data_IF_638447774211
#
_entry.id   IF_638447774211
#
_cell.length_a   1.000
_cell.length_b   1.000
_cell.length_c   1.000
_cell.angle_alpha   90.00
_cell.angle_beta   90.00
_cell.angle_gamma   90.00
#
_symmetry.space_group_name_H-M   'P 1'
#
loop_
_entity.id
_entity.type
_entity.pdbx_description
1 polymer ?
#
# COMPACT_ATOMS: atom_id res chain seq x y z
N UNK A 1 42.23 -15.74 71.55
CA UNK A 1 42.73 -14.14 70.17
C UNK A 1 42.84 -14.62 68.74
N UNK A 2 41.96 -14.44 67.73
CA UNK A 2 40.49 -13.87 67.83
C UNK A 2 39.55 -14.38 66.58
N UNK A 3 38.71 -14.32 66.15
CA UNK A 3 37.93 -15.22 64.98
C UNK A 3 37.44 -13.65 64.30
N UNK A 4 37.27 -13.71 63.14
CA UNK A 4 36.35 -13.80 62.20
C UNK A 4 36.14 -13.63 60.76
N UNK A 5 35.20 -14.09 60.63
CA UNK A 5 34.78 -15.10 59.07
C UNK A 5 34.48 -13.88 58.05
N UNK A 6 34.23 -14.79 57.31
CA UNK A 6 33.06 -13.92 56.13
C UNK A 6 33.83 -13.66 54.92
N UNK A 7 32.75 -13.94 53.57
CA UNK A 7 32.58 -13.30 52.77
C UNK A 7 32.87 -13.77 50.86
N UNK A 8 32.49 -14.63 50.45
CA UNK A 8 32.59 -15.29 49.22
C UNK A 8 32.06 -14.12 48.28
N UNK A 9 32.76 -14.22 47.42
CA UNK A 9 32.37 -13.15 45.73
C UNK A 9 32.40 -14.07 44.69
N UNK A 10 31.53 -14.13 43.66
CA UNK A 10 31.34 -15.12 42.77
C UNK A 10 31.76 -13.42 41.50
N UNK A 11 31.46 -14.00 40.30
CA UNK A 11 30.97 -13.04 39.12
C UNK A 11 32.84 -13.13 38.37
N UNK A 12 32.75 -13.28 36.67
CA UNK A 12 31.70 -13.44 35.56
C UNK A 12 32.66 -14.54 35.17
N UNK A 13 31.09 -15.70 34.38
CA UNK A 13 31.22 -15.99 33.36
C UNK A 13 30.31 -15.74 32.38
N UNK A 14 30.69 -14.79 31.20
CA UNK A 14 30.02 -14.12 30.54
C UNK A 14 29.57 -15.26 29.66
N UNK A 15 28.71 -16.20 29.30
CA UNK A 15 28.18 -16.88 28.63
C UNK A 15 26.71 -16.72 27.99
N UNK A 16 26.71 -16.56 26.63
CA UNK A 16 25.23 -16.05 25.97
C UNK A 16 24.43 -17.40 26.12
N UNK A 17 23.48 -17.35 26.97
CA UNK A 17 22.27 -18.59 27.50
C UNK A 17 21.39 -17.71 26.40
N UNK A 18 21.91 -18.78 24.88
CA UNK A 18 20.91 -19.08 24.07
C UNK A 18 19.71 -20.03 24.68
N UNK A 19 18.71 -19.37 25.13
CA UNK A 19 17.74 -20.80 25.75
C UNK A 19 17.03 -21.36 24.81
N UNK A 20 17.80 -22.49 25.19
CA UNK A 20 17.23 -23.86 24.03
C UNK A 20 15.70 -23.84 25.01
N UNK A 21 14.63 -23.40 24.63
CA UNK A 21 13.25 -23.19 25.41
C UNK A 21 12.83 -24.97 24.68
N UNK A 22 12.27 -25.61 25.79
CA UNK A 22 12.26 -26.96 25.43
C UNK A 22 10.90 -26.31 24.48
N UNK A 23 10.45 -27.28 23.63
CA UNK A 23 8.97 -27.74 22.55
C UNK A 23 8.48 -28.02 23.89
N UNK A 24 7.50 -26.98 24.16
CA UNK A 24 6.23 -27.04 25.27
C UNK A 24 5.56 -28.09 24.87
N UNK A 25 5.00 -28.98 25.37
CA UNK A 25 3.68 -30.06 24.88
C UNK A 25 2.34 -29.17 24.65
N UNK A 26 1.73 -30.31 23.56
CA UNK A 26 0.53 -29.61 23.50
C UNK A 26 -0.70 -30.43 25.05
N UNK A 27 -0.29 -30.50 25.36
CA UNK A 27 -1.36 -30.48 26.86
C UNK A 27 -1.15 -28.59 27.62
N UNK A 28 0.44 -28.41 27.25
CA UNK A 28 0.45 -27.44 27.91
C UNK A 28 0.38 -25.99 27.46
N UNK A 29 0.47 -26.18 26.11
CA UNK A 29 -0.18 -25.12 25.43
C UNK A 29 -1.87 -24.48 25.75
N UNK A 30 -2.38 -25.64 25.77
CA UNK A 30 -4.03 -25.65 25.77
C UNK A 30 -4.19 -24.70 27.44
N UNK A 31 -2.54 -24.83 28.37
CA UNK A 31 -3.39 -24.42 29.71
C UNK A 31 -2.58 -22.78 30.01
N UNK A 32 -2.06 -22.70 28.60
CA UNK A 32 -0.74 -21.49 28.84
C UNK A 32 -2.13 -19.99 28.68
N UNK A 33 -1.41 -19.38 29.79
CA UNK A 33 -2.41 -17.64 29.44
C UNK A 33 -2.43 -17.65 27.76
N UNK A 34 -3.03 -16.55 27.60
CA UNK A 34 -2.95 -15.82 26.50
C UNK A 34 -1.96 -14.82 26.01
N UNK A 35 -1.45 -14.12 27.22
CA UNK A 35 -0.47 -13.47 27.02
C UNK A 35 1.10 -14.30 26.78
N UNK A 36 0.93 -15.58 27.84
CA UNK A 36 2.24 -16.10 27.44
C UNK A 36 2.19 -17.03 25.84
N UNK A 37 1.03 -17.19 25.43
CA UNK A 37 1.01 -17.74 24.20
C UNK A 37 1.63 -16.73 23.51
N UNK A 38 1.49 -15.58 23.47
CA UNK A 38 1.68 -14.27 22.72
C UNK A 38 3.16 -14.12 22.86
N UNK A 39 3.69 -14.07 24.00
CA UNK A 39 5.10 -14.01 24.05
C UNK A 39 5.89 -15.10 23.24
N UNK A 40 5.67 -16.21 23.40
CA UNK A 40 5.92 -17.91 22.81
C UNK A 40 5.67 -17.52 21.32
N UNK A 41 4.87 -17.03 20.64
CA UNK A 41 4.62 -17.21 19.58
C UNK A 41 5.37 -15.76 18.94
N UNK A 42 5.42 -14.55 19.04
CA UNK A 42 6.70 -13.90 19.21
C UNK A 42 8.47 -14.19 19.20
N UNK A 43 8.44 -15.07 20.47
CA UNK A 43 10.19 -15.63 20.34
C UNK A 43 10.00 -16.71 19.45
N UNK A 44 9.46 -17.29 18.97
CA UNK A 44 9.25 -18.10 17.44
C UNK A 44 9.69 -17.53 16.46
N UNK A 45 9.26 -15.93 16.45
CA UNK A 45 9.79 -15.43 14.96
C UNK A 45 10.86 -14.35 15.60
N UNK A 46 11.73 -14.76 16.53
CA UNK A 46 12.76 -14.07 17.25
C UNK A 46 12.49 -12.61 17.33
N UNK A 47 11.62 -12.42 17.76
CA UNK A 47 10.94 -10.95 18.75
C UNK A 47 10.43 -10.78 20.22
N UNK A 48 11.20 -10.06 20.48
CA UNK A 48 11.45 -10.26 22.30
C UNK A 48 10.67 -8.82 22.64
N UNK A 49 9.35 -9.01 23.17
CA UNK A 49 8.14 -8.24 23.63
C UNK A 49 9.18 -7.57 24.91
N UNK A 50 10.07 -6.06 24.83
CA UNK A 50 10.69 -5.77 26.29
C UNK A 50 9.55 -5.29 26.80
N UNK A 51 8.87 -4.38 26.87
CA UNK A 51 7.51 -3.17 27.13
C UNK A 51 6.85 -3.40 26.90
N UNK A 52 5.42 -3.10 27.55
CA UNK A 52 4.00 -3.12 27.14
C UNK A 52 3.88 -2.75 28.30
N UNK A 53 3.25 -1.48 27.87
CA UNK A 53 2.29 -0.71 28.82
C UNK A 53 1.16 -0.02 28.72
N UNK A 54 -0.28 -0.41 29.29
CA UNK A 54 -1.35 0.20 29.29
C UNK A 54 -1.64 1.11 29.39
N UNK A 55 -1.57 2.28 28.24
CA UNK A 55 -1.76 3.60 29.01
C UNK A 55 -2.67 3.87 29.93
N UNK A 56 -3.89 3.04 30.58
CA UNK A 56 -4.68 2.88 31.73
C UNK A 56 -4.70 1.76 32.35
N UNK A 57 -3.79 1.60 33.01
CA UNK A 57 -3.91 0.25 33.85
C UNK A 57 -4.76 -0.01 34.88
N UNK A 58 -5.56 1.44 35.39
CA UNK A 58 -6.88 0.80 36.45
C UNK A 58 -7.93 1.26 35.27
N UNK A 59 -9.24 0.04 35.25
CA UNK A 59 -9.92 0.20 34.42
C UNK A 59 -11.41 1.59 34.69
N UNK A 60 -11.88 1.75 33.81
CA UNK A 60 -13.38 3.00 34.43
C UNK A 60 -12.79 4.34 34.42
N UNK A 61 -11.76 4.59 34.80
CA UNK A 61 -11.11 5.84 34.87
C UNK A 61 -11.61 7.38 34.72
N UNK A 62 -11.90 8.51 34.84
CA UNK A 62 -12.18 9.92 34.12
C UNK A 62 -11.84 10.00 33.02
N UNK A 63 -10.07 9.76 33.09
CA UNK A 63 -9.40 10.02 32.05
C UNK A 63 -9.26 9.06 30.54
N UNK A 64 -9.76 8.21 30.67
CA UNK A 64 -9.57 6.99 30.19
C UNK A 64 -10.94 7.20 29.32
N UNK A 65 -12.37 7.50 29.66
CA UNK A 65 -13.48 8.01 29.46
C UNK A 65 -13.30 9.09 28.97
N UNK A 66 -12.71 10.25 28.82
CA UNK A 66 -12.41 11.16 28.16
C UNK A 66 -11.46 11.53 26.86
N UNK A 67 -10.79 10.36 27.17
CA UNK A 67 -10.26 10.27 25.70
C UNK A 67 -10.96 9.34 24.91
N UNK A 68 -11.44 8.50 24.97
CA UNK A 68 -12.89 7.12 24.74
C UNK A 68 -13.59 8.30 23.91
N UNK A 69 -13.82 9.40 24.12
CA UNK A 69 -15.15 10.27 24.29
C UNK A 69 -14.26 11.38 22.77
N UNK A 70 -12.92 11.43 22.89
CA UNK A 70 -12.56 12.21 21.77
C UNK A 70 -12.16 10.94 20.70
N UNK A 71 -12.07 10.08 21.16
CA UNK A 71 -11.55 9.51 19.63
C UNK A 71 -13.09 9.03 18.87
N UNK A 72 -14.05 8.59 19.67
CA UNK A 72 -15.26 8.80 19.13
C UNK A 72 -15.90 10.03 18.58
N UNK A 73 -15.55 11.00 19.03
CA UNK A 73 -16.39 12.15 18.27
C UNK A 73 -15.74 12.27 16.82
N UNK A 74 -14.29 11.94 16.47
CA UNK A 74 -13.82 11.68 15.11
C UNK A 74 -14.51 10.73 14.37
N UNK A 75 -15.11 9.65 15.23
CA UNK A 75 -15.92 8.42 14.21
C UNK A 75 -17.20 9.56 13.92
N UNK A 76 -17.97 10.21 14.86
CA UNK A 76 -19.11 10.31 14.87
C UNK A 76 -19.33 11.44 13.91
N UNK A 77 -18.20 12.55 13.58
CA UNK A 77 -18.16 13.86 12.52
C UNK A 77 -17.80 12.77 11.32
N UNK A 78 -16.95 11.64 11.06
CA UNK A 78 -17.01 10.68 9.93
C UNK A 78 -18.25 10.26 9.26
N UNK A 79 -19.17 10.01 10.56
CA UNK A 79 -20.36 9.37 9.90
C UNK A 79 -21.48 10.26 9.77
N UNK A 80 -21.95 11.70 10.02
CA UNK A 80 -22.32 12.66 9.93
C UNK A 80 -22.08 13.24 8.85
N UNK A 81 -20.43 13.38 8.04
CA UNK A 81 -20.00 14.15 7.16
C UNK A 81 -20.81 12.63 5.84
N UNK A 82 -19.90 11.57 5.78
CA UNK A 82 -20.70 10.47 5.28
C UNK A 82 -22.06 10.74 4.92
N UNK A 83 -23.32 10.68 6.14
CA UNK A 83 -24.41 10.74 5.60
C UNK A 83 -24.74 12.09 4.87
N UNK A 84 -23.96 13.14 4.89
CA UNK A 84 -24.14 14.55 4.83
C UNK A 84 -23.54 14.34 3.40
N UNK A 85 -22.87 13.95 2.91
CA UNK A 85 -22.55 13.37 1.90
C UNK A 85 -23.47 12.62 0.65
N UNK A 86 -24.29 11.24 1.45
CA UNK A 86 -24.99 11.04 0.61
C UNK A 86 -26.30 11.49 0.78
N UNK A 87 -26.52 12.41 1.29
CA UNK A 87 -27.87 13.33 1.26
C UNK A 87 -27.46 13.93 0.21
N UNK A 88 -26.61 14.85 0.20
CA UNK A 88 -25.96 16.10 -0.91
C UNK A 88 -25.57 15.18 -2.09
N UNK A 89 -25.12 14.06 -2.13
CA UNK A 89 -25.09 13.62 -3.21
C UNK A 89 -26.90 12.81 -4.20
N UNK A 90 -27.43 12.56 -3.26
CA UNK A 90 -28.93 12.27 -3.70
C UNK A 90 -29.65 13.24 -3.83
N UNK A 91 -29.68 14.10 -2.82
CA UNK A 91 -30.51 15.33 -3.23
C UNK A 91 -30.36 16.37 -4.01
N UNK A 92 -29.08 17.03 -3.92
CA UNK A 92 -28.58 18.52 -4.74
C UNK A 92 -28.89 18.33 -5.84
N UNK A 93 -28.88 19.62 -6.70
CA UNK A 93 -29.45 19.26 -8.27
C UNK A 93 -27.96 19.60 -8.76
N UNK A 94 -27.44 18.29 -9.53
CA UNK A 94 -26.54 18.03 -10.28
C UNK A 94 -26.42 18.26 -11.92
N UNK A 95 -27.20 18.98 -12.34
CA UNK A 95 -27.23 19.65 -13.87
C UNK A 95 -27.45 20.49 -13.52
N UNK A 96 -26.52 21.17 -14.76
CA UNK A 96 -26.42 22.38 -15.31
C UNK A 96 -27.10 23.46 -15.36
N UNK A 97 -27.14 24.64 -14.80
CA UNK A 97 -28.01 25.39 -14.32
C UNK A 97 -27.31 26.81 -14.81
N UNK A 98 -27.67 27.34 -15.83
CA UNK A 98 -27.01 28.77 -16.35
C UNK A 98 -27.43 29.75 -15.38
N UNK A 99 -26.40 30.74 -15.52
CA UNK A 99 -26.19 32.15 -15.02
C UNK A 99 -27.89 32.77 -15.42
N UNK A 100 -28.45 33.56 -14.47
CA UNK A 100 -30.13 33.87 -14.31
C UNK A 100 -31.31 32.86 -14.54
N UNK A 101 -30.87 31.83 -13.70
CA UNK A 101 -32.13 31.18 -13.87
C UNK A 101 -33.11 31.36 -12.66
N UNK A 102 -34.18 30.84 -13.01
CA UNK A 102 -35.18 31.65 -11.57
C UNK A 102 -34.81 30.92 -10.46
N UNK A 103 -34.83 32.00 -9.77
CA UNK A 103 -34.67 31.28 -7.94
C UNK A 103 -33.26 31.08 -7.39
N UNK A 104 -32.55 30.13 -7.05
CA UNK A 104 -31.55 29.56 -6.15
C UNK A 104 -30.33 28.29 -6.79
N UNK A 105 -31.54 28.08 -8.62
CA UNK A 105 -30.50 26.91 -8.73
C UNK A 105 -29.42 27.02 -9.63
N UNK A 106 -28.77 28.14 -10.11
CA UNK A 106 -27.30 28.70 -10.53
C UNK A 106 -26.49 28.14 -9.53
N UNK A 107 -26.59 28.93 -7.83
CA UNK A 107 -25.85 28.57 -6.69
C UNK A 107 -25.73 27.13 -6.31
N UNK A 108 -26.94 26.67 -6.24
CA UNK A 108 -26.84 24.98 -6.08
C UNK A 108 -26.26 24.07 -6.61
N UNK A 109 -26.37 24.40 -7.91
CA UNK A 109 -25.27 23.45 -8.75
C UNK A 109 -23.62 24.32 -8.86
N UNK A 110 -23.22 25.36 -8.63
CA UNK A 110 -22.16 25.80 -8.07
C UNK A 110 -21.33 25.40 -7.13
N UNK A 111 -22.40 24.75 -6.27
CA UNK A 111 -21.81 24.24 -4.78
C UNK A 111 -22.12 22.75 -4.50
N UNK A 112 -22.50 22.28 -5.61
CA UNK A 112 -23.18 20.62 -5.73
C UNK A 112 -21.47 20.00 -5.47
N UNK A 113 -20.59 20.78 -6.37
CA UNK A 113 -18.87 19.67 -6.30
C UNK A 113 -18.28 20.30 -5.01
N UNK A 114 -18.29 21.32 -4.82
CA UNK A 114 -17.35 21.54 -3.21
C UNK A 114 -18.49 20.86 -2.20
N UNK A 115 -19.56 20.86 -1.73
CA UNK A 115 -20.51 20.10 -1.00
C UNK A 115 -19.79 18.68 -1.04
N UNK A 116 -20.15 18.23 -2.10
CA UNK A 116 -19.69 16.77 -2.20
C UNK A 116 -18.38 16.21 -1.46
N UNK A 117 -17.36 17.03 -2.33
CA UNK A 117 -15.65 17.12 -2.20
C UNK A 117 -15.37 16.84 -0.52
N UNK A 118 -16.15 18.55 0.16
CA UNK A 118 -16.19 18.64 1.51
C UNK A 118 -16.25 17.60 2.36
N UNK A 119 -17.21 17.37 2.19
CA UNK A 119 -18.06 16.63 2.98
C UNK A 119 -17.79 14.73 3.07
N UNK A 120 -17.40 14.21 1.22
CA UNK A 120 -16.22 12.96 1.23
C UNK A 120 -14.90 13.42 2.14
N UNK A 121 -14.33 14.44 1.53
CA UNK A 121 -13.11 14.43 2.51
C UNK A 121 -12.88 14.87 3.80
N UNK A 122 -14.17 15.23 4.41
CA UNK A 122 -14.08 15.10 5.66
C UNK A 122 -14.26 14.10 6.43
N UNK A 123 -15.24 13.17 5.73
CA UNK A 123 -15.48 11.60 6.42
C UNK A 123 -13.81 10.71 6.31
N UNK A 124 -13.94 10.82 4.90
CA UNK A 124 -12.06 10.11 5.31
C UNK A 124 -11.02 10.59 6.05
N UNK A 125 -11.27 11.78 6.21
CA UNK A 125 -10.37 12.51 7.50
C UNK A 125 -10.86 12.36 8.70
N UNK A 126 -11.59 12.49 8.82
CA UNK A 126 -12.45 12.26 10.37
C UNK A 126 -11.80 10.37 10.57
N UNK A 127 -12.15 9.56 9.61
CA UNK A 127 -11.83 8.16 10.07
C UNK A 127 -10.13 8.18 10.28
N UNK A 128 -9.34 8.83 9.26
CA UNK A 128 -7.96 8.53 9.61
C UNK A 128 -7.83 9.29 11.31
N UNK A 129 -8.05 10.07 11.43
CA UNK A 129 -8.01 10.68 12.27
C UNK A 129 -8.40 10.49 13.58
N UNK A 130 -9.09 9.18 13.23
CA UNK A 130 -9.82 8.77 14.52
C UNK A 130 -9.30 7.53 14.75
N UNK A 131 -8.49 6.93 14.03
CA UNK A 131 -8.07 5.45 13.66
C UNK A 131 -6.44 6.22 14.59
N UNK A 132 -5.71 7.05 13.86
CA UNK A 132 -4.77 7.79 14.45
C UNK A 132 -4.84 7.67 16.33
N UNK A 133 -6.22 8.75 16.22
CA UNK A 133 -6.17 9.33 18.06
C UNK A 133 -6.43 7.32 18.85
N UNK A 134 -7.12 6.50 18.28
CA UNK A 134 -7.27 5.30 18.47
C UNK A 134 -5.95 4.42 19.08
N UNK A 135 -4.98 4.19 18.01
CA UNK A 135 -3.45 3.77 18.11
C UNK A 135 -2.65 4.49 19.25
N UNK A 136 -3.23 6.00 19.17
CA UNK A 136 -1.75 6.44 19.72
C UNK A 136 -2.20 6.66 21.21
N UNK A 137 -3.49 6.88 21.53
CA UNK A 137 -4.10 7.41 22.76
C UNK A 137 -4.72 6.15 23.94
N UNK A 138 -4.69 5.03 23.63
CA UNK A 138 -5.93 3.74 23.73
C UNK A 138 -5.01 2.84 23.75
N UNK A 139 -4.36 2.67 22.98
CA UNK A 139 -3.56 1.08 22.26
C UNK A 139 -2.09 1.05 23.78
N UNK A 140 -1.73 -0.11 23.52
CA UNK A 140 -0.81 -0.12 24.93
C UNK A 140 0.63 0.27 23.56
N UNK A 141 1.12 0.69 24.44
CA UNK A 141 2.36 0.99 24.04
C UNK A 141 3.62 -0.28 24.03
N UNK A 142 3.80 -0.90 22.87
CA UNK A 142 5.02 -2.08 22.92
C UNK A 142 6.10 -1.64 22.24
N UNK A 143 7.30 -1.84 22.59
CA UNK A 143 8.05 -2.03 22.23
C UNK A 143 8.94 -3.54 21.72
N UNK A 144 8.88 -3.71 20.89
CA UNK A 144 9.33 -5.05 20.56
C UNK A 144 10.66 -5.13 19.96
N UNK A 145 11.57 -5.66 20.49
CA UNK A 145 12.94 -5.89 19.33
C UNK A 145 12.77 -7.27 18.82
N UNK A 146 12.68 -7.10 17.54
CA UNK A 146 13.36 -8.58 16.56
C UNK A 146 14.72 -8.22 16.34
N UNK A 147 15.70 -9.36 15.94
CA UNK A 147 16.87 -9.94 15.43
C UNK A 147 16.70 -9.85 14.37
N UNK A 148 17.26 -8.61 13.21
CA UNK A 148 17.02 -9.20 12.59
C UNK A 148 18.39 -9.78 11.45
N UNK A 149 17.99 -10.84 10.99
CA UNK A 149 18.64 -11.73 10.15
C UNK A 149 19.12 -11.03 8.84
N UNK A 150 21.12 -10.00 9.38
CA UNK A 150 21.70 -9.25 8.36
C UNK A 150 22.46 -10.22 8.15
N UNK A 151 22.38 -10.55 6.64
CA UNK A 151 23.26 -11.53 5.49
C UNK A 151 23.00 -12.30 4.34
N UNK A 152 23.68 -13.18 4.13
CA UNK A 152 22.96 -14.10 2.79
C UNK A 152 22.55 -15.53 3.97
N UNK A 153 21.45 -16.21 2.91
CA UNK A 153 21.10 -17.04 3.56
C UNK A 153 22.10 -18.09 3.97
N UNK A 154 21.66 -19.07 5.11
CA UNK A 154 23.09 -19.82 5.42
C UNK A 154 23.59 -20.64 4.14
N UNK A 155 24.71 -21.13 4.26
CA UNK A 155 25.41 -21.83 3.26
C UNK A 155 24.53 -23.24 2.86
N UNK A 156 24.49 -23.35 3.88
CA UNK A 156 23.09 -25.12 3.84
C UNK A 156 22.27 -24.36 2.61
N UNK A 157 21.46 -23.59 3.06
CA UNK A 157 20.26 -23.19 2.65
C UNK A 157 20.73 -23.16 1.37
N UNK A 158 21.44 -22.38 0.87
CA UNK A 158 22.25 -21.59 -0.31
C UNK A 158 22.51 -22.99 -1.54
N UNK A 159 23.58 -23.70 -1.01
CA UNK A 159 23.44 -25.08 -1.48
C UNK A 159 22.81 -25.94 -1.85
N UNK A 160 21.47 -26.34 -0.75
CA UNK A 160 20.58 -27.28 -0.56
C UNK A 160 19.32 -26.99 -1.93
N UNK A 161 19.40 -25.77 -1.86
CA UNK A 161 18.47 -24.67 -3.10
C UNK A 161 18.33 -24.69 -4.30
N UNK A 162 20.58 -24.67 -4.58
CA UNK A 162 20.59 -25.03 -5.54
C UNK A 162 20.75 -25.83 -6.41
N UNK A 163 20.98 -27.10 -5.39
CA UNK A 163 20.86 -28.70 -5.72
C UNK A 163 19.58 -29.24 -5.85
N UNK A 164 17.84 -28.74 -5.18
CA UNK A 164 16.96 -28.95 -5.50
C UNK A 164 16.78 -28.63 -6.73
N UNK A 165 17.34 -27.12 -7.44
CA UNK A 165 16.86 -26.38 -8.48
C UNK A 165 17.72 -27.20 -9.86
N UNK A 166 18.57 -27.39 -9.64
CA UNK A 166 19.97 -28.28 -10.11
C UNK A 166 19.22 -29.58 -10.48
N UNK A 167 18.62 -30.51 -9.61
CA UNK A 167 18.36 -31.73 -9.63
C UNK A 167 16.65 -31.81 -10.01
N UNK A 168 15.85 -31.02 -10.27
CA UNK A 168 14.31 -30.46 -10.75
C UNK A 168 14.81 -30.06 -12.39
N UNK A 169 16.08 -29.37 -12.76
CA UNK A 169 16.46 -29.47 -14.55
C UNK A 169 16.63 -30.32 -14.85
N UNK A 170 17.69 -31.51 -13.95
CA UNK A 170 17.41 -32.54 -14.74
C UNK A 170 16.79 -33.47 -14.61
N UNK A 171 16.31 -33.87 -13.62
CA UNK A 171 14.85 -34.91 -13.64
C UNK A 171 14.18 -34.39 -14.50
N UNK A 172 13.66 -33.31 -15.09
CA UNK A 172 12.44 -32.99 -15.92
C UNK A 172 13.10 -33.16 -17.32
N UNK A 173 14.42 -33.68 -17.71
CA UNK A 173 15.33 -34.25 -19.10
C UNK A 173 14.41 -33.04 -19.79
N UNK A 174 14.23 -31.54 -19.51
CA UNK A 174 14.33 -30.80 -20.52
C UNK A 174 15.47 -30.16 -21.17
N UNK A 175 16.45 -30.75 -20.62
CA UNK A 175 17.91 -30.39 -21.69
C UNK A 175 17.90 -31.71 -22.55
N UNK A 176 17.43 -32.70 -22.48
CA UNK A 176 17.24 -33.43 -23.56
C UNK A 176 16.05 -34.04 -24.76
N UNK A 177 15.13 -32.76 -24.36
CA UNK A 177 13.45 -32.84 -25.18
C UNK A 177 14.16 -32.13 -26.02
N UNK A 178 14.66 -31.98 -26.72
CA UNK A 178 14.90 -30.73 -27.78
C UNK A 178 13.71 -29.68 -28.51
N UNK A 179 13.11 -30.75 -29.01
CA UNK A 179 11.60 -30.37 -29.26
C UNK A 179 11.05 -29.36 -28.75
N UNK A 180 10.76 -29.95 -27.39
CA UNK A 180 10.03 -29.47 -26.66
C UNK A 180 10.53 -28.21 -26.37
N UNK A 181 11.94 -27.66 -25.85
CA UNK A 181 12.53 -26.84 -25.68
C UNK A 181 12.79 -26.09 -26.77
N UNK A 182 12.76 -26.15 -28.01
CA UNK A 182 12.45 -25.58 -28.97
C UNK A 182 10.95 -24.79 -29.57
N UNK A 183 10.23 -25.58 -29.26
CA UNK A 183 8.71 -24.76 -29.52
C UNK A 183 8.80 -24.37 -28.43
N UNK A 184 9.00 -24.12 -27.33
CA UNK A 184 8.63 -23.21 -25.65
C UNK A 184 9.10 -22.05 -25.84
N UNK A 185 10.77 -22.24 -26.60
CA UNK A 185 11.41 -20.86 -26.97
C UNK A 185 10.24 -20.10 -28.07
N UNK A 186 10.59 -20.53 -29.16
CA UNK A 186 9.61 -20.12 -30.06
C UNK A 186 8.18 -19.40 -29.56
N UNK A 187 7.51 -20.64 -29.06
CA UNK A 187 6.19 -19.52 -28.32
C UNK A 187 6.21 -18.78 -27.84
N UNK A 188 6.88 -18.90 -26.62
CA UNK A 188 7.57 -17.56 -25.77
C UNK A 188 8.04 -16.47 -26.31
N UNK A 189 8.74 -16.67 -27.48
CA UNK A 189 9.48 -15.50 -28.16
C UNK A 189 8.99 -15.32 -29.25
N UNK A 190 7.61 -15.55 -29.89
CA UNK A 190 6.81 -14.87 -30.83
C UNK A 190 6.04 -13.96 -29.82
N UNK A 191 5.25 -14.91 -28.77
CA UNK A 191 4.44 -14.10 -27.58
C UNK A 191 5.13 -12.75 -27.10
N UNK A 192 5.81 -12.92 -26.60
CA UNK A 192 6.82 -11.42 -26.12
C UNK A 192 7.22 -10.48 -26.91
N UNK A 193 7.16 -11.30 -28.34
CA UNK A 193 7.25 -10.08 -29.31
C UNK A 193 6.31 -8.97 -29.62
N UNK A 194 5.52 -10.25 -29.64
CA UNK A 194 3.66 -9.60 -29.94
C UNK A 194 3.34 -8.76 -29.17
N UNK A 195 3.52 -8.79 -27.63
CA UNK A 195 3.03 -8.04 -27.17
C UNK A 195 3.91 -6.77 -26.64
N UNK A 196 4.91 -6.78 -26.94
CA UNK A 196 6.20 -5.66 -27.27
C UNK A 196 5.34 -4.91 -28.14
N UNK A 197 4.97 -5.24 -29.74
CA UNK A 197 4.67 -4.82 -30.65
C UNK A 197 3.36 -4.29 -30.32
N UNK A 198 2.55 -5.01 -30.24
CA UNK A 198 1.23 -4.42 -29.56
C UNK A 198 0.96 -2.93 -28.36
N UNK A 199 2.07 -3.04 -27.61
CA UNK A 199 2.41 -2.27 -26.56
C UNK A 199 3.34 -0.46 -27.23
N UNK A 200 3.80 -1.08 -28.04
CA UNK A 200 4.95 0.34 -28.37
C UNK A 200 4.24 0.71 -29.67
N UNK A 201 3.52 -0.71 -30.94
CA UNK A 201 3.16 -0.07 -32.08
C UNK A 201 2.38 1.08 -31.99
N UNK A 202 1.31 1.09 -31.23
CA UNK A 202 0.30 2.80 -31.14
C UNK A 202 1.76 3.98 -31.10
N UNK A 203 2.42 3.60 -30.63
CA UNK A 203 3.64 5.50 -30.81
C UNK A 203 4.60 5.16 -32.08
N UNK A 204 5.07 3.88 -32.96
CA UNK A 204 5.20 4.40 -34.18
C UNK A 204 4.53 4.87 -35.32
N UNK A 205 4.66 6.02 -35.44
CA UNK A 205 3.92 6.18 -36.52
C UNK A 205 4.65 7.15 -37.81
N UNK A 206 4.51 6.32 -38.83
CA UNK A 206 5.06 7.24 -40.11
C UNK A 206 4.73 8.26 -40.79
N UNK A 207 5.59 9.08 -40.41
CA UNK A 207 5.69 10.84 -40.43
C UNK A 207 5.45 10.83 -42.30
N UNK A 208 5.91 10.08 -43.34
CA UNK A 208 5.91 10.26 -44.36
C UNK A 208 4.57 9.73 -44.91
N UNK A 209 3.70 9.35 -43.97
CA UNK A 209 2.18 8.49 -44.85
C UNK A 209 1.64 9.86 -45.70
N UNK A 210 1.18 9.80 -46.75
CA UNK A 210 1.09 10.74 -47.64
C UNK A 210 1.59 10.87 -49.11
N UNK A 211 3.00 10.95 -48.44
CA UNK A 211 4.37 11.27 -50.18
C UNK A 211 4.26 12.30 -50.31
N UNK A 212 4.13 13.02 -51.24
CA UNK A 212 3.89 14.03 -51.52
C UNK A 212 3.14 15.05 -51.22
N UNK A 213 2.00 14.20 -50.46
CA UNK A 213 1.11 15.16 -49.04
C UNK A 213 1.41 14.69 -47.62
N UNK A 214 2.49 14.38 -47.42
CA UNK A 214 2.77 14.09 -46.03
C UNK A 214 2.77 15.22 -45.10
N UNK A 215 2.53 14.98 -43.49
CA UNK A 215 2.39 16.26 -43.09
C UNK A 215 3.31 17.04 -43.28
N UNK A 216 4.69 16.65 -43.16
CA UNK A 216 5.37 17.50 -43.04
C UNK A 216 6.13 18.36 -44.36
N UNK A 217 5.64 18.14 -45.59
CA UNK A 217 5.95 18.43 -46.78
C UNK A 217 5.16 19.35 -47.34
N UNK A 218 3.88 19.41 -46.89
CA UNK A 218 2.48 20.30 -46.60
C UNK A 218 1.63 20.97 -45.89
N UNK A 219 2.17 22.38 -46.16
CA UNK A 219 1.55 23.26 -45.21
C UNK A 219 0.22 23.20 -45.68
N UNK A 220 -0.79 23.87 -44.70
CA UNK A 220 -2.19 24.04 -44.67
C UNK A 220 -2.41 24.92 -45.67
N UNK A 221 -1.32 26.00 -46.13
CA UNK A 221 -1.67 27.17 -47.42
C UNK A 221 -1.01 26.22 -48.99
N UNK A 222 -0.99 24.67 -48.96
CA UNK A 222 -1.21 24.48 -50.41
C UNK A 222 -2.15 24.26 -50.43
N UNK A 223 -2.25 24.72 -52.62
CA UNK A 223 -3.55 24.69 -53.12
C UNK A 223 -3.28 23.31 -53.22
N UNK A 224 -5.03 22.81 -53.30
CA UNK A 224 -5.21 21.51 -53.69
C UNK A 224 -5.79 22.08 -55.16
N UNK A 225 -5.49 20.78 -56.21
CA UNK A 225 -5.96 21.05 -57.71
C UNK A 225 -5.93 22.58 -58.43
N UNK A 226 -4.82 23.03 -57.58
CA UNK A 226 -4.79 24.77 -58.04
C UNK A 226 -6.02 25.71 -58.09
N UNK A 227 -6.61 25.60 -57.26
CA UNK A 227 -7.64 26.48 -56.24
C UNK A 227 -7.09 27.67 -55.84
N UNK A 228 -7.22 28.80 -56.11
CA UNK A 228 -6.96 29.71 -55.07
C UNK A 228 -6.69 29.57 -53.50
N UNK A 229 -5.75 29.77 -52.83
CA UNK A 229 -5.81 30.00 -51.60
C UNK A 229 -5.72 31.54 -50.92
N UNK A 230 -6.83 32.07 -50.47
CA UNK A 230 -7.08 32.94 -49.52
C UNK A 230 -6.79 33.44 -48.61
N UNK A 231 -6.29 34.34 -48.38
CA UNK A 231 -5.75 35.22 -46.97
C UNK A 231 -7.20 35.88 -46.29
N UNK A 232 -7.70 35.27 -45.50
CA UNK A 232 -8.59 35.72 -44.45
C UNK A 232 -8.04 35.76 -43.08
N UNK A 233 -8.63 36.87 -42.31
CA UNK A 233 -8.91 37.38 -41.43
C UNK A 233 -9.95 36.77 -40.45
N UNK A 234 -9.67 36.34 -39.17
CA UNK A 234 -11.24 36.18 -38.19
C UNK A 234 -11.44 37.18 -37.54
N UNK A 235 -12.81 37.65 -38.09
CA UNK A 235 -13.29 39.05 -37.60
C UNK A 235 -13.83 38.80 -36.14
N UNK A 236 -13.68 37.64 -35.38
CA UNK A 236 -14.86 37.14 -34.28
C UNK A 236 -13.34 37.37 -33.16
N UNK A 237 -12.09 37.31 -33.62
CA UNK A 237 -11.32 37.57 -32.46
C UNK A 237 -10.66 39.21 -32.30
N UNK A 238 -11.45 40.11 -33.14
CA UNK A 238 -11.39 41.73 -32.83
C UNK A 238 -12.60 42.05 -32.41
N UNK A 239 -13.56 41.97 -31.87
CA UNK A 239 -14.27 42.22 -30.73
C UNK A 239 -14.69 41.97 -29.42
#
# INVERSE_FOLDING_TARGET
MDRIEGVSGHEGATGGSTGQQRPLSDADLSTSSREELVRLGSALDGVTIEHREDPFPVPGTRAEKRTERKVARWFLIAALAGLGFLAAYLFLPFEYAPPGSPGHGHLLYQLYTPIIGVLFGLAVFAIGAGTIAYAKDLLPHETAVQERHIGGSAEVDRVTTAAILADAAASSQIGRRSIIKRSAALGGGVFGIGLGVFALGGLVRDPWKGGDRAALWVTPWASYNGEPVFLRYDSAQLT
#
